data_IF_281410085218
#
_entry.id   IF_281410085218
#
_cell.length_a   1.000
_cell.length_b   1.000
_cell.length_c   1.000
_cell.angle_alpha   90.00
_cell.angle_beta   90.00
_cell.angle_gamma   90.00
#
_symmetry.space_group_name_H-M   'P 1'
#
loop_
_entity.id
_entity.type
_entity.pdbx_description
1 polymer ?
#
# COMPACT_ATOMS: atom_id res chain seq x y z
N UNK A 1 -28.32 -11.50 0.67
CA UNK A 1 -27.66 -12.16 -0.28
C UNK A 1 -26.28 -10.86 0.25
N UNK A 2 -25.14 -11.00 0.69
CA UNK A 2 -23.86 -10.09 0.77
C UNK A 2 -23.71 -8.97 -0.51
N UNK A 3 -24.19 -7.94 -1.00
CA UNK A 3 -23.97 -7.28 -2.19
C UNK A 3 -22.75 -6.36 -1.20
N UNK A 4 -21.80 -6.21 -2.30
CA UNK A 4 -20.53 -5.29 -2.62
C UNK A 4 -19.58 -4.99 -1.46
N UNK A 5 -18.35 -4.89 -2.09
CA UNK A 5 -17.25 -4.22 -1.74
C UNK A 5 -15.92 -4.63 -2.71
N UNK A 6 -16.02 -4.35 -4.24
CA UNK A 6 -14.71 -3.17 -4.57
C UNK A 6 -13.36 -3.59 -4.32
N UNK A 7 -12.70 -4.66 -5.11
CA UNK A 7 -11.47 -4.55 -5.39
C UNK A 7 -11.08 -3.50 -5.62
N UNK A 8 -10.51 -2.23 -4.52
CA UNK A 8 -9.92 -1.04 -4.35
C UNK A 8 -8.58 -1.47 -3.97
N UNK A 9 -7.75 -1.76 -4.88
CA UNK A 9 -6.34 -2.57 -4.92
C UNK A 9 -5.83 -1.12 -4.47
N UNK A 10 -5.40 -1.00 -3.00
CA UNK A 10 -5.12 0.30 -1.95
C UNK A 10 -3.89 0.43 -2.79
N UNK A 11 -3.76 1.08 -3.51
CA UNK A 11 -2.14 1.80 -4.44
C UNK A 11 -1.30 2.13 -3.99
N UNK A 12 -0.32 1.62 -2.79
CA UNK A 12 0.42 2.07 -2.06
C UNK A 12 1.18 3.51 -3.20
N UNK A 13 1.29 4.54 -2.68
CA UNK A 13 2.22 5.42 -4.12
C UNK A 13 3.47 5.96 -2.82
N UNK A 14 2.92 5.96 -1.63
CA UNK A 14 4.46 6.32 -0.62
C UNK A 14 4.92 5.26 0.21
N UNK A 15 5.32 5.50 0.99
CA UNK A 15 6.10 4.59 1.78
C UNK A 15 5.67 4.75 3.28
N UNK A 16 5.22 3.56 3.84
CA UNK A 16 4.46 4.23 5.35
C UNK A 16 5.46 4.42 6.57
N UNK A 17 6.63 4.51 6.12
CA UNK A 17 7.79 4.60 7.14
C UNK A 17 8.35 6.25 7.20
N UNK A 18 8.66 6.72 5.81
CA UNK A 18 9.15 7.52 5.41
C UNK A 18 8.48 8.46 4.50
N UNK A 19 7.12 8.48 4.51
CA UNK A 19 6.62 8.89 3.38
C UNK A 19 7.41 9.41 1.99
N UNK A 20 8.16 8.79 1.47
CA UNK A 20 8.93 8.95 0.36
C UNK A 20 8.14 8.39 -1.13
N UNK A 21 7.57 8.49 -1.88
CA UNK A 21 7.38 8.05 -2.67
C UNK A 21 7.57 7.47 -4.09
N UNK A 22 7.16 5.71 -3.86
CA UNK A 22 7.49 5.16 -4.69
C UNK A 22 7.37 5.38 -6.14
N UNK A 23 8.02 5.00 -6.83
CA UNK A 23 8.00 5.24 -8.38
C UNK A 23 7.34 3.97 -9.07
N UNK A 24 6.09 4.12 -9.76
CA UNK A 24 5.68 3.81 -10.40
C UNK A 24 6.10 2.01 -10.35
N UNK A 25 7.30 1.55 -11.62
CA UNK A 25 7.76 0.14 -11.31
C UNK A 25 7.24 -0.20 -9.61
N UNK A 26 8.19 0.26 -8.45
CA UNK A 26 7.79 -0.19 -7.56
C UNK A 26 6.50 -0.11 -6.88
N UNK A 27 5.00 0.63 -7.47
CA UNK A 27 4.14 0.00 -6.80
C UNK A 27 3.87 -1.08 -7.38
N UNK A 28 4.00 -1.39 -8.98
CA UNK A 28 3.62 -2.66 -9.59
C UNK A 28 4.48 -4.00 -8.38
N UNK A 29 5.87 -3.67 -8.47
CA UNK A 29 6.76 -4.57 -7.38
C UNK A 29 5.85 -5.09 -6.69
N UNK A 30 5.39 -3.98 -5.12
CA UNK A 30 4.48 -4.24 -4.35
C UNK A 30 3.28 -4.60 -4.99
N UNK A 31 2.66 -4.43 -5.90
CA UNK A 31 1.28 -5.13 -6.14
C UNK A 31 1.61 -6.89 -6.48
N UNK A 32 2.47 -6.80 -7.20
CA UNK A 32 3.05 -8.26 -7.99
C UNK A 32 3.08 -9.34 -6.51
N UNK A 33 4.57 -8.74 -5.98
CA UNK A 33 5.49 -9.64 -4.88
C UNK A 33 4.48 -9.37 -3.65
N UNK A 34 3.58 -8.08 -3.38
CA UNK A 34 2.91 -7.67 -2.19
C UNK A 34 4.06 -7.44 -1.16
N UNK A 35 5.69 -7.57 -1.18
CA UNK A 35 6.73 -7.17 -0.82
C UNK A 35 7.09 -6.04 -1.04
N UNK A 36 7.57 -4.96 -0.47
CA UNK A 36 8.57 -3.79 -1.25
C UNK A 36 9.82 -3.22 0.20
N UNK A 37 10.89 -3.57 -0.62
CA UNK A 37 11.71 -2.58 0.50
C UNK A 37 12.27 -1.36 0.22
N UNK A 38 11.71 -0.39 0.51
CA UNK A 38 11.74 0.95 0.37
C UNK A 38 13.35 1.36 0.20
N UNK A 39 13.38 2.04 -1.17
CA UNK A 39 14.97 2.12 -1.54
C UNK A 39 15.57 3.41 -0.68
N UNK A 40 14.59 4.15 0.21
CA UNK A 40 15.17 5.59 0.80
C UNK A 40 15.11 5.36 2.70
N UNK A 41 14.59 4.52 2.63
CA UNK A 41 14.77 4.18 4.56
C UNK A 41 15.18 2.49 4.74
N UNK A 42 15.17 1.69 3.51
CA UNK A 42 14.94 0.05 3.67
C UNK A 42 14.18 -0.89 4.45
N UNK A 43 13.47 0.41 4.88
CA UNK A 43 12.06 -0.33 4.99
C UNK A 43 10.99 -1.52 4.28
N UNK A 44 10.54 -2.27 5.21
CA UNK A 44 9.94 -3.76 4.14
C UNK A 44 8.47 -3.34 4.28
N UNK A 45 7.81 -3.10 2.96
CA UNK A 45 6.19 -2.82 2.94
C UNK A 45 6.03 -4.28 2.88
N UNK A 46 4.79 -4.31 3.37
CA UNK A 46 3.97 -5.87 3.30
C UNK A 46 2.63 -5.13 2.84
N UNK A 47 2.14 -6.00 1.87
CA UNK A 47 0.61 -5.27 1.43
C UNK A 47 -0.81 -5.59 2.43
N UNK A 48 -0.38 -7.30 2.48
CA UNK A 48 -1.05 -7.89 4.01
C UNK A 48 -1.68 -7.20 5.52
N UNK A 49 -0.40 -6.65 5.67
CA UNK A 49 -0.53 -5.76 6.89
C UNK A 49 -0.56 -3.99 6.63
N UNK A 50 -0.97 -3.62 5.67
CA UNK A 50 -2.18 -2.73 5.16
C UNK A 50 -3.31 -3.12 4.78
N UNK A 51 -3.51 -3.84 4.17
CA UNK A 51 -5.13 -4.36 3.87
C UNK A 51 -5.76 -4.34 5.39
N UNK A 52 -5.70 -4.75 6.52
CA UNK A 52 -5.92 -5.25 8.03
C UNK A 52 -6.46 -3.72 8.35
N UNK A 53 -5.55 -2.46 7.54
CA UNK A 53 -5.54 -1.48 8.24
C UNK A 53 -6.46 -0.49 7.63
N UNK A 54 -8.04 -0.63 7.40
CA UNK A 54 -8.79 0.46 6.90
C UNK A 54 -8.25 1.91 6.41
N UNK A 55 -8.15 2.26 5.39
CA UNK A 55 -7.48 3.81 4.93
C UNK A 55 -8.45 4.67 5.98
N UNK A 56 -8.15 5.30 6.89
CA UNK A 56 -8.08 6.59 8.06
C UNK A 56 -8.66 7.85 6.95
N UNK A 57 -9.41 7.37 5.98
CA UNK A 57 -10.04 8.55 5.16
C UNK A 57 -10.65 9.41 6.55
N UNK A 58 -9.87 10.54 6.60
CA UNK A 58 -10.64 11.59 7.78
C UNK A 58 -11.11 12.20 7.02
N UNK A 59 -13.00 12.38 7.28
CA UNK A 59 -13.83 13.70 6.72
C UNK A 59 -14.39 13.50 8.37
N UNK A 60 -14.03 14.80 8.54
CA UNK A 60 -14.79 15.72 9.67
C UNK A 60 -15.86 16.36 9.38
#
# INVERSE_FOLDING_TARGET
>A
MAEENKDKKTVIDHCPHCGHKLSPWQQVLLSVDRELMCKNCSYRIILDDIEKSPPKNNLS
#
